data_IF_348183812257
#
_entry.id   IF_348183812257
#
_cell.length_a   1.000
_cell.length_b   1.000
_cell.length_c   1.000
_cell.angle_alpha   90.00
_cell.angle_beta   90.00
_cell.angle_gamma   90.00
#
_symmetry.space_group_name_H-M   'P 1'
#
loop_
_entity.id
_entity.type
_entity.pdbx_description
1 polymer ?
#
# COMPACT_ATOMS: atom_id res chain seq x y z
N UNK A 1 -16.53 -16.18 13.40
CA UNK A 1 -15.34 -16.16 13.17
C UNK A 1 -15.42 -14.13 13.79
N UNK A 2 -14.73 -13.07 14.32
CA UNK A 2 -15.18 -12.33 14.26
C UNK A 2 -14.85 -11.31 12.71
N UNK A 3 -15.77 -10.37 12.75
CA UNK A 3 -15.92 -9.49 11.48
C UNK A 3 -14.23 -8.23 11.61
N UNK A 4 -13.29 -8.92 11.86
CA UNK A 4 -12.05 -8.26 12.04
C UNK A 4 -11.72 -7.99 10.70
N UNK A 5 -10.68 -6.90 10.50
CA UNK A 5 -9.80 -6.48 9.10
C UNK A 5 -9.10 -7.72 8.64
N UNK A 6 -8.19 -8.25 9.50
CA UNK A 6 -7.47 -9.40 9.20
C UNK A 6 -8.85 -10.88 8.23
N UNK A 7 -9.59 -10.95 9.15
CA UNK A 7 -10.14 -12.23 8.75
C UNK A 7 -11.18 -11.49 7.08
N UNK A 8 -11.16 -9.97 7.00
CA UNK A 8 -12.46 -9.47 6.02
C UNK A 8 -11.04 -9.87 4.63
N UNK A 9 -10.10 -9.36 4.94
CA UNK A 9 -8.64 -9.73 4.09
C UNK A 9 -8.30 -11.41 3.56
N UNK A 10 -8.23 -11.54 4.73
CA UNK A 10 -7.73 -13.11 4.53
C UNK A 10 -9.02 -13.97 3.42
N UNK A 11 -10.33 -13.39 4.07
CA UNK A 11 -11.63 -14.14 3.19
C UNK A 11 -11.89 -13.64 1.50
N UNK A 12 -11.26 -12.41 1.72
CA UNK A 12 -11.56 -11.69 0.11
C UNK A 12 -9.92 -11.51 -0.63
N UNK A 13 -8.77 -12.35 -0.12
CA UNK A 13 -7.87 -12.08 -0.44
C UNK A 13 -7.76 -11.98 -2.32
N UNK A 14 -7.84 -13.10 -3.08
CA UNK A 14 -7.46 -13.08 -4.35
C UNK A 14 -8.59 -11.41 -4.86
N UNK A 15 -9.62 -11.38 -4.82
CA UNK A 15 -10.80 -10.60 -5.10
C UNK A 15 -10.05 -8.93 -4.68
N UNK A 16 -9.79 -9.02 -3.37
CA UNK A 16 -8.46 -7.51 -3.43
C UNK A 16 -7.26 -7.68 -4.00
N UNK A 17 -6.57 -8.11 -4.15
CA UNK A 17 -5.90 -8.25 -5.17
C UNK A 17 -5.74 -8.44 -6.69
N UNK A 18 -6.77 -9.09 -7.27
CA UNK A 18 -7.30 -8.71 -8.80
C UNK A 18 -7.84 -7.19 -8.89
N UNK A 19 -8.51 -6.76 -8.06
CA UNK A 19 -9.37 -5.65 -8.32
C UNK A 19 -8.56 -4.67 -7.67
N UNK A 20 -7.48 -4.47 -7.22
CA UNK A 20 -6.41 -3.33 -7.14
C UNK A 20 -5.11 -3.83 -8.10
N UNK A 21 -4.65 -4.90 -8.60
CA UNK A 21 -3.92 -4.58 -9.56
C UNK A 21 -4.64 -4.48 -11.15
N UNK A 22 -5.84 -4.68 -11.42
CA UNK A 22 -6.34 -4.10 -12.51
C UNK A 22 -6.91 -2.55 -12.06
N UNK A 23 -6.95 -2.63 -11.21
CA UNK A 23 -7.30 -0.66 -10.69
C UNK A 23 -5.92 -0.13 -11.17
N UNK A 24 -4.90 -0.44 -10.65
CA UNK A 24 -3.22 0.07 -10.85
C UNK A 24 -3.30 0.36 -12.13
N UNK A 25 -3.09 -0.96 -12.77
CA UNK A 25 -3.18 -0.85 -14.36
C UNK A 25 -3.91 -0.10 -15.39
N UNK A 26 -5.02 0.21 -14.83
CA UNK A 26 -6.03 1.03 -15.90
C UNK A 26 -5.98 2.63 -15.55
N UNK A 27 -5.30 2.84 -13.59
CA UNK A 27 -5.41 4.25 -13.38
C UNK A 27 -3.55 5.11 -13.52
N UNK A 28 -2.82 4.12 -13.57
CA UNK A 28 -1.49 4.24 -14.14
C UNK A 28 -1.11 3.81 -14.49
N UNK A 29 -1.59 3.24 -16.09
CA UNK A 29 -1.00 2.76 -16.81
C UNK A 29 0.28 3.12 -17.56
N UNK A 30 0.72 4.26 -17.67
CA UNK A 30 1.95 4.75 -17.92
C UNK A 30 3.14 4.44 -17.28
N UNK A 31 3.07 4.00 -16.21
CA UNK A 31 3.79 3.59 -14.31
C UNK A 31 3.78 2.43 -14.81
N UNK A 32 2.52 1.46 -15.36
CA UNK A 32 2.38 0.03 -15.27
C UNK A 32 2.05 -1.01 -16.58
N UNK A 33 2.26 -0.57 -17.47
CA UNK A 33 1.76 -0.84 -19.11
C UNK A 33 2.75 -2.10 -19.16
N UNK A 34 3.99 -1.90 -19.22
CA UNK A 34 4.91 -3.50 -19.38
C UNK A 34 5.19 -4.30 -18.64
N UNK A 35 4.34 -4.09 -17.06
CA UNK A 35 4.78 -4.92 -15.62
C UNK A 35 3.45 -5.96 -16.03
N UNK A 36 3.57 -7.07 -16.25
CA UNK A 36 2.79 -8.43 -16.30
C UNK A 36 1.77 -8.33 -15.16
N UNK A 37 0.65 -8.52 -15.40
CA UNK A 37 -0.81 -8.31 -14.00
C UNK A 37 -0.37 -9.87 -13.28
N UNK A 38 0.55 -10.56 -13.47
CA UNK A 38 1.07 -11.49 -12.35
C UNK A 38 1.58 -11.34 -11.25
N UNK A 39 3.09 -10.31 -12.20
CA UNK A 39 3.91 -10.07 -11.10
C UNK A 39 3.56 -9.09 -10.81
N UNK A 40 2.33 -7.93 -10.63
CA UNK A 40 1.78 -6.76 -10.04
C UNK A 40 1.01 -7.82 -8.65
N UNK A 41 0.25 -8.70 -8.87
CA UNK A 41 -0.67 -9.35 -7.93
C UNK A 41 0.20 -10.23 -7.13
N UNK A 42 1.32 -11.04 -7.10
CA UNK A 42 2.27 -11.20 -6.95
C UNK A 42 2.43 -10.53 -5.28
N UNK A 43 2.90 -9.20 -5.96
CA UNK A 43 3.17 -8.20 -5.04
C UNK A 43 2.13 -7.36 -4.15
N UNK A 44 0.83 -7.41 -4.89
CA UNK A 44 0.01 -7.40 -3.70
C UNK A 44 -0.50 -8.37 -2.98
N UNK A 45 -0.37 -9.68 -3.31
CA UNK A 45 -0.05 -11.02 -2.30
C UNK A 45 0.75 -10.64 -0.55
N UNK A 46 1.86 -10.31 -1.62
CA UNK A 46 2.90 -9.84 -0.18
C UNK A 46 2.66 -8.82 0.42
N UNK A 47 1.94 -7.35 0.04
CA UNK A 47 1.01 -5.86 0.41
C UNK A 47 0.17 -6.89 1.51
N UNK A 48 -0.63 -7.25 0.92
CA UNK A 48 -1.89 -8.25 1.70
C UNK A 48 -1.53 -8.76 2.81
N UNK A 49 -0.55 -9.57 2.69
CA UNK A 49 -0.14 -10.40 3.56
C UNK A 49 0.04 -9.63 4.95
N UNK A 50 1.22 -8.61 4.39
CA UNK A 50 1.88 -7.71 5.60
C UNK A 50 0.76 -7.35 6.72
N UNK A 51 -0.37 -6.74 6.07
CA UNK A 51 -1.46 -6.19 6.28
C UNK A 51 -2.24 -6.92 7.01
N UNK A 52 -2.57 -8.34 6.71
CA UNK A 52 -3.47 -9.19 7.62
C UNK A 52 -2.86 -9.29 8.98
N UNK A 53 -0.98 -9.56 8.96
CA UNK A 53 -0.04 -9.75 10.07
C UNK A 53 -0.28 -8.44 11.14
N UNK A 54 -0.58 -6.94 10.69
CA UNK A 54 -0.80 -5.97 11.57
C UNK A 54 -2.10 -5.88 12.07
N UNK A 55 -2.89 -6.52 11.04
CA UNK A 55 -3.79 -6.04 11.39
C UNK A 55 -4.99 -7.17 12.70
N UNK A 56 -3.83 -8.65 12.46
CA UNK A 56 -4.20 -9.65 13.60
C UNK A 56 -3.58 -9.48 14.90
N UNK A 57 -2.37 -8.40 14.80
CA UNK A 57 -1.44 -7.91 16.23
C UNK A 57 -2.35 -6.28 16.81
N UNK A 58 -3.57 -5.74 15.91
CA UNK A 58 -4.62 -4.72 16.32
C UNK A 58 -3.72 -3.29 16.79
N UNK A 59 -2.11 -3.48 16.59
CA UNK A 59 -1.78 -2.11 16.53
C UNK A 59 -0.46 -1.99 15.72
N UNK A 60 0.32 -0.60 15.88
CA UNK A 60 1.35 -0.33 14.87
C UNK A 60 2.36 -0.98 14.65
N UNK A 61 2.84 -1.57 13.71
CA UNK A 61 4.47 -2.46 13.54
C UNK A 61 4.59 -2.13 12.01
N UNK A 62 6.22 -0.50 13.50
CA UNK A 62 6.57 0.18 12.41
C UNK A 62 7.63 -1.25 11.21
N UNK A 63 8.13 -2.27 11.52
CA UNK A 63 8.96 -3.67 10.39
C UNK A 63 8.03 -3.80 9.67
N UNK A 64 6.76 -4.06 9.68
CA UNK A 64 5.82 -4.73 8.46
C UNK A 64 5.36 -3.89 7.99
N UNK A 65 5.29 -2.43 8.61
CA UNK A 65 4.76 -1.49 7.43
C UNK A 65 6.10 -0.72 7.07
N UNK A 66 7.39 -0.82 6.76
CA UNK A 66 7.96 -0.51 6.59
C UNK A 66 8.23 -1.18 5.55
N UNK A 67 8.26 -2.58 5.63
CA UNK A 67 7.86 -4.04 4.54
C UNK A 67 6.92 -3.89 4.02
N UNK A 68 5.47 -3.79 4.16
CA UNK A 68 4.18 -3.09 3.28
C UNK A 68 4.90 -2.15 2.53
N UNK A 69 5.21 -0.84 2.60
CA UNK A 69 5.63 0.43 2.36
C UNK A 69 6.51 -0.50 0.92
N UNK A 70 7.63 -1.17 1.15
CA UNK A 70 8.74 -1.48 0.50
C UNK A 70 8.09 -2.06 -0.82
N UNK A 71 7.09 -2.96 -0.28
CA UNK A 71 6.39 -4.44 -1.57
C UNK A 71 5.80 -3.23 -2.27
N UNK A 72 4.99 -1.99 -2.13
CA UNK A 72 4.47 -0.80 -3.17
C UNK A 72 5.94 0.00 -3.79
N UNK A 73 6.56 -0.03 -3.38
CA UNK A 73 7.30 0.94 -3.96
C UNK A 73 7.89 0.09 -5.42
N UNK A 74 7.23 0.97 -6.23
CA UNK A 74 7.42 0.61 -7.79
C UNK A 74 9.43 0.87 -8.41
N UNK A 75 9.76 -0.13 -8.00
CA UNK A 75 11.41 -0.45 -8.16
C UNK A 75 11.66 0.25 -9.27
N UNK A 76 12.90 1.15 -9.20
CA UNK A 76 13.01 2.37 -10.42
C UNK A 76 13.17 1.61 -11.76
N UNK A 77 12.04 0.99 -11.88
CA UNK A 77 11.47 0.90 -13.24
C UNK A 77 11.30 1.79 -14.76
N UNK A 78 10.76 3.02 -14.14
CA UNK A 78 11.14 4.07 -14.84
C UNK A 78 12.07 5.47 -14.37
N UNK A 79 13.32 5.80 -15.00
CA UNK A 79 14.22 6.60 -14.64
C UNK A 79 13.63 8.09 -15.32
N UNK A 80 12.59 8.54 -14.21
CA UNK A 80 11.89 9.88 -15.06
C UNK A 80 10.55 9.89 -14.23
N UNK A 81 10.24 8.92 -13.25
CA UNK A 81 8.46 9.35 -12.68
C UNK A 81 9.59 9.44 -11.38
N UNK A 82 8.49 10.48 -10.31
CA UNK A 82 8.74 10.42 -8.97
C UNK A 82 8.20 9.28 -8.05
N UNK A 83 9.05 8.50 -8.23
CA UNK A 83 8.55 6.76 -7.52
C UNK A 83 7.49 7.16 -6.16
N UNK A 84 7.44 7.74 -4.88
CA UNK A 84 6.96 8.57 -4.61
C UNK A 84 5.73 8.78 -5.09
N UNK A 85 5.36 9.27 -5.52
CA UNK A 85 3.77 9.71 -6.31
C UNK A 85 3.25 8.65 -6.73
N UNK A 86 3.69 7.55 -7.49
CA UNK A 86 3.05 6.40 -7.93
C UNK A 86 3.31 5.30 -6.39
N UNK A 87 3.96 4.94 -5.64
CA UNK A 87 3.82 4.43 -4.47
C UNK A 87 2.85 5.06 -3.14
N UNK A 88 2.38 6.34 -3.44
CA UNK A 88 1.34 6.88 -2.60
C UNK A 88 -0.07 6.68 -3.53
N UNK A 89 -0.05 6.49 -4.81
CA UNK A 89 -0.99 6.10 -5.67
C UNK A 89 -1.12 4.81 -5.57
N UNK A 90 -0.69 3.57 -5.66
CA UNK A 90 -0.45 2.33 -5.37
C UNK A 90 -1.44 2.40 -3.88
N UNK A 91 -0.87 2.83 -3.05
CA UNK A 91 -1.41 2.77 -1.42
C UNK A 91 -2.68 3.22 -1.31
N UNK A 92 -3.10 4.25 -2.33
CA UNK A 92 -4.41 5.20 -2.27
C UNK A 92 -5.41 3.78 -3.28
N UNK A 93 -4.81 3.20 -3.88
CA UNK A 93 -5.96 2.22 -4.43
C UNK A 93 -6.34 0.95 -3.66
N UNK A 94 -5.13 0.70 -3.39
CA UNK A 94 -5.34 -0.79 -1.81
C UNK A 94 -6.46 0.07 -0.45
N UNK A 95 -5.91 1.31 -0.32
CA UNK A 95 -6.83 1.39 0.57
C UNK A 95 -8.26 1.39 -0.11
N UNK A 96 -8.78 2.22 -1.28
CA UNK A 96 -10.10 1.98 -1.65
C UNK A 96 -10.62 0.86 -1.91
N UNK A 97 -9.82 0.07 -2.66
CA UNK A 97 -10.42 -1.57 -2.72
C UNK A 97 -10.72 -2.27 -1.41
N UNK A 98 -10.04 -2.05 -0.38
CA UNK A 98 -10.04 -2.43 0.98
C UNK A 98 -11.75 -2.25 1.53
N UNK A 99 -11.30 -0.70 1.70
CA UNK A 99 -12.48 -0.28 2.21
C UNK A 99 -14.29 -0.24 1.64
N UNK A 100 -14.03 -0.66 0.12
CA UNK A 100 -15.07 -1.03 -0.75
C UNK A 100 -15.37 -2.87 -0.32
N UNK A 101 -14.22 -3.45 -0.22
CA UNK A 101 -14.57 -4.91 0.96
C UNK A 101 -15.42 -4.89 2.18
N UNK A 102 -14.77 -4.10 3.12
CA UNK A 102 -15.59 -3.99 4.61
C UNK A 102 -16.93 -3.60 4.14
N UNK A 103 -17.00 -2.45 3.16
CA UNK A 103 -18.53 -1.95 3.05
C UNK A 103 -19.06 -3.12 2.48
N UNK A 104 -18.74 -4.45 1.70
CA UNK A 104 -19.57 -4.79 1.11
C UNK A 104 -19.95 -6.48 2.22
N UNK A 105 -18.68 -6.54 2.95
CA UNK A 105 -18.90 -7.78 4.45
C UNK A 105 -19.46 -7.26 5.01
N UNK A 106 -19.96 -6.02 5.70
CA UNK A 106 -20.59 -5.40 6.44
C UNK A 106 -21.57 -3.90 6.65
N UNK A 107 -22.39 -4.94 5.58
CA UNK A 107 -23.49 -3.53 5.08
C UNK A 107 -24.62 -3.87 6.26
N UNK A 108 -24.82 -5.15 7.20
CA UNK A 108 -25.77 -5.35 8.38
C UNK A 108 -25.53 -4.17 9.24
N UNK A 109 -26.73 -2.81 9.91
CA UNK A 109 -26.53 -2.18 10.73
C UNK A 109 -25.63 -2.88 12.00
N UNK A 110 -25.97 -4.24 12.61
CA UNK A 110 -25.29 -5.00 13.68
C UNK A 110 -23.68 -4.92 13.71
N UNK A 111 -23.14 -4.31 12.65
CA UNK A 111 -21.59 -4.44 12.52
C UNK A 111 -21.55 -3.18 12.23
N UNK A 112 -22.06 -2.57 12.59
CA UNK A 112 -21.59 -0.64 12.08
C UNK A 112 -20.39 0.11 12.86
N UNK A 113 -20.07 -0.70 13.91
CA UNK A 113 -19.05 -0.59 15.30
C UNK A 113 -17.97 -1.27 14.91
N UNK A 114 -17.96 -3.03 14.28
CA UNK A 114 -16.45 -3.60 13.90
C UNK A 114 -16.32 -2.74 12.25
N UNK A 115 -17.23 -2.12 11.65
CA UNK A 115 -17.13 -1.43 10.38
C UNK A 115 -16.17 -0.53 10.67
N UNK A 116 -16.11 0.79 11.63
CA UNK A 116 -16.02 1.71 11.54
C UNK A 116 -14.28 1.69 12.39
N UNK A 117 -14.14 0.42 13.33
CA UNK A 117 -12.75 -0.34 13.72
C UNK A 117 -11.97 -0.66 12.89
N UNK A 118 -12.91 -1.18 11.84
CA UNK A 118 -11.81 -1.92 11.01
C UNK A 118 -11.29 -0.63 9.81
N UNK A 119 -12.45 0.06 9.20
CA UNK A 119 -11.78 1.44 8.67
C UNK A 119 -10.85 2.32 9.41
N UNK A 120 -10.82 2.59 10.55
CA UNK A 120 -9.93 3.41 11.33
C UNK A 120 -8.30 2.33 11.07
N UNK A 121 -8.35 1.83 11.65
CA UNK A 121 -7.16 0.87 11.62
C UNK A 121 -6.83 0.54 10.36
N UNK A 122 -7.39 0.15 8.72
CA UNK A 122 -6.86 0.35 7.74
C UNK A 122 -6.36 1.92 7.49
N UNK A 123 -6.63 2.53 7.87
CA UNK A 123 -6.75 4.41 7.37
C UNK A 123 -5.03 4.80 8.23
N UNK A 124 -5.01 3.93 9.58
CA UNK A 124 -3.81 4.24 10.37
C UNK A 124 -2.77 3.50 9.47
N UNK A 125 -3.10 2.63 8.99
CA UNK A 125 -1.92 1.62 8.71
C UNK A 125 -1.49 2.45 7.25
N UNK A 126 -2.61 2.60 6.45
CA UNK A 126 -2.01 3.75 5.18
C UNK A 126 -1.32 4.52 5.36
N UNK A 127 -1.82 5.69 6.41
CA UNK A 127 -1.20 7.07 6.62
C UNK A 127 0.47 6.61 7.14
N UNK A 128 0.04 5.73 8.17
CA UNK A 128 2.13 5.06 8.54
C UNK A 128 2.82 4.74 7.50
N UNK A 129 2.35 4.03 6.41
CA UNK A 129 2.74 3.62 5.16
C UNK A 129 3.16 4.85 4.46
N UNK A 130 2.66 5.59 3.88
CA UNK A 130 2.55 6.83 3.30
C UNK A 130 3.74 7.42 4.00
N UNK A 131 3.94 7.85 5.50
CA UNK A 131 4.61 8.76 6.03
C UNK A 131 6.26 8.12 5.64
N UNK A 132 6.43 6.67 6.26
CA UNK A 132 7.10 5.99 5.34
C UNK A 132 8.11 5.80 4.07
N UNK A 133 7.47 6.06 3.26
CA UNK A 133 7.30 6.21 1.76
C UNK A 133 8.15 7.64 1.68
N UNK A 134 7.36 8.59 2.29
CA UNK A 134 7.59 10.25 2.35
C UNK A 134 9.24 10.44 3.09
N UNK A 135 9.30 9.77 4.28
CA UNK A 135 10.81 10.17 5.23
C UNK A 135 11.83 9.53 4.20
N UNK A 136 11.40 8.49 3.30
CA UNK A 136 12.69 7.90 2.69
C UNK A 136 12.91 8.51 1.61
N UNK A 137 12.20 9.24 0.89
CA UNK A 137 12.25 10.31 -0.20
C UNK A 137 13.18 11.90 0.23
N UNK A 138 12.73 12.08 1.44
CA UNK A 138 13.32 13.52 1.82
C UNK A 138 14.77 12.86 2.15
N UNK A 139 14.82 11.78 2.61
CA UNK A 139 16.94 11.24 2.95
C UNK A 139 17.50 10.82 1.66
N UNK A 140 16.36 10.64 0.65
CA UNK A 140 17.36 10.32 -0.32
C UNK A 140 17.61 11.77 -1.14
N UNK A 141 16.49 12.66 -1.35
CA UNK A 141 16.74 13.73 -1.70
C UNK A 141 17.99 14.73 -1.17
N UNK A 142 17.80 14.77 0.47
CA UNK A 142 19.32 15.11 1.38
C UNK A 142 20.61 14.66 0.64
N UNK A 143 20.70 12.83 0.65
CA UNK A 143 21.44 12.35 -0.13
C UNK A 143 22.49 12.85 -0.66
N UNK A 144 21.30 13.16 -2.32
CA UNK A 144 21.84 13.56 -3.62
C UNK A 144 22.23 14.96 -3.58
N UNK A 145 21.68 15.85 -2.98
CA UNK A 145 22.35 17.33 -2.40
C UNK A 145 23.52 17.19 -1.53
N UNK A 146 23.53 16.60 -0.91
CA UNK A 146 25.20 16.40 0.09
C UNK A 146 26.26 15.73 -1.48
N UNK A 147 25.83 14.47 -2.25
CA UNK A 147 26.64 14.75 -3.39
C UNK A 147 26.76 15.47 -4.45
N UNK A 148 25.91 16.33 -4.86
CA UNK A 148 26.48 17.41 -5.49
C UNK A 148 26.78 18.62 -5.25
N UNK A 149 27.04 18.84 -3.61
CA UNK A 149 28.25 19.52 -2.86
C UNK A 149 29.43 19.36 -2.55
N UNK A 150 29.80 17.91 -3.23
CA UNK A 150 31.24 17.65 -3.08
C UNK A 150 31.87 16.81 -4.09
N UNK A 151 31.14 17.55 -5.57
CA UNK A 151 31.62 17.63 -6.80
C UNK A 151 32.75 18.62 -7.21
N UNK A 152 34.10 18.57 -7.11
CA UNK A 152 34.85 19.52 -7.30
C UNK A 152 34.42 20.35 -8.77
N UNK A 153 34.30 21.57 -8.91
CA UNK A 153 34.20 22.61 -10.28
C UNK A 153 35.66 22.33 -10.86
N UNK A 154 35.38 21.75 -11.52
CA UNK A 154 36.47 21.16 -13.09
C UNK A 154 36.26 22.88 -14.23
#
# INVERSE_FOLDING_TARGET
MPNTLANILQKNEDKIVDKAATSIKVMYSFAFADVPIEDLRERLYHLLGNLVQISQKGQSQPELIAEFASNVLVGSLYEGFDNRSITEEVLQVVDIVINQTIDASMNDPEFAEDKAQNKKLLAQVIREAKDIVNGRNRDQNARKASKRGEEPTQ
#
